data_IF_855528090953
#
_entry.id   IF_855528090953
#
_cell.length_a   1.000
_cell.length_b   1.000
_cell.length_c   1.000
_cell.angle_alpha   90.00
_cell.angle_beta   90.00
_cell.angle_gamma   90.00
#
_symmetry.space_group_name_H-M   'P 1'
#
loop_
_entity.id
_entity.type
_entity.pdbx_description
1 polymer ?
#
# COMPACT_ATOMS: atom_id res chain seq x y z
N UNK A 1 0.32 10.95 68.80
CA UNK A 1 0.20 11.66 67.63
C UNK A 1 0.66 10.78 66.68
N UNK A 2 0.48 9.90 65.60
CA UNK A 2 1.06 8.85 65.09
C UNK A 2 -0.65 9.32 63.63
N UNK A 3 -0.17 10.16 62.57
CA UNK A 3 -1.12 10.49 61.61
C UNK A 3 -0.87 9.18 60.36
N UNK A 4 -1.84 8.39 60.46
CA UNK A 4 -2.28 7.77 59.41
C UNK A 4 -2.53 8.34 58.00
N UNK A 5 -1.34 7.97 57.33
CA UNK A 5 -1.21 8.52 55.65
C UNK A 5 -2.84 7.75 55.01
N UNK A 6 -3.43 8.01 53.79
CA UNK A 6 -4.68 7.44 53.07
C UNK A 6 -3.65 6.86 52.18
N UNK A 7 -4.20 5.24 52.17
CA UNK A 7 -3.45 4.46 50.72
C UNK A 7 -4.23 4.99 49.57
N UNK A 8 -3.78 5.79 48.57
CA UNK A 8 -4.21 6.11 47.52
C UNK A 8 -4.40 4.54 46.54
N UNK A 9 -5.28 3.75 46.76
CA UNK A 9 -5.57 2.55 45.90
C UNK A 9 -5.46 3.35 44.35
N UNK A 10 -4.04 3.06 43.68
CA UNK A 10 -4.00 3.20 42.10
C UNK A 10 -4.94 1.99 41.46
N UNK A 11 -5.96 2.07 40.39
CA UNK A 11 -6.51 1.12 40.36
C UNK A 11 -5.58 1.02 39.15
N UNK A 12 -5.16 -0.07 38.71
CA UNK A 12 -4.28 -0.93 37.76
C UNK A 12 -5.27 0.04 36.28
N UNK A 13 -4.95 -0.28 35.39
CA UNK A 13 -5.67 0.09 34.02
C UNK A 13 -5.91 -1.21 33.33
N UNK A 14 -7.08 -1.04 33.27
CA UNK A 14 -8.14 -2.60 33.05
C UNK A 14 -7.00 -3.00 32.06
N UNK A 15 -6.39 -4.17 31.75
CA UNK A 15 -6.39 -4.71 30.80
C UNK A 15 -7.33 -4.83 29.38
N UNK A 16 -7.47 -4.27 28.34
CA UNK A 16 -8.34 -5.09 27.50
C UNK A 16 -8.27 -6.38 27.21
N UNK A 17 -8.74 -7.39 27.62
CA UNK A 17 -8.40 -8.73 27.93
C UNK A 17 -9.68 -9.87 27.14
N UNK A 18 -10.48 -9.72 26.45
CA UNK A 18 -11.28 -10.45 25.87
C UNK A 18 -11.08 -10.66 24.21
N UNK A 19 -11.01 -9.37 23.88
CA UNK A 19 -11.50 -9.50 22.64
C UNK A 19 -10.62 -9.07 21.46
N UNK A 20 -9.25 -9.36 21.66
CA UNK A 20 -8.48 -9.87 20.83
C UNK A 20 -7.59 -11.19 20.81
N UNK A 21 -8.71 -11.71 21.38
CA UNK A 21 -8.03 -13.25 21.14
C UNK A 21 -9.07 -14.03 20.71
N UNK A 22 -10.66 -13.44 20.34
CA UNK A 22 -11.46 -14.01 19.18
C UNK A 22 -10.49 -13.17 17.83
N UNK A 23 -10.53 -12.61 17.54
CA UNK A 23 -9.50 -11.91 16.64
C UNK A 23 -8.41 -13.17 15.91
N UNK A 24 -7.46 -13.22 17.10
CA UNK A 24 -6.62 -14.26 16.25
C UNK A 24 -6.98 -15.43 16.45
N UNK A 25 -8.01 -16.09 16.84
CA UNK A 25 -8.68 -17.33 17.25
C UNK A 25 -9.78 -17.41 15.44
N UNK A 26 -9.96 -16.12 14.71
CA UNK A 26 -10.52 -16.41 13.67
C UNK A 26 -9.03 -16.09 12.16
N UNK A 27 -8.32 -15.51 12.75
CA UNK A 27 -7.40 -15.35 11.95
C UNK A 27 -6.47 -16.45 11.33
N UNK A 28 -6.53 -17.80 12.61
CA UNK A 28 -5.86 -19.10 12.14
C UNK A 28 -7.02 -20.14 11.85
N UNK A 29 -8.42 -19.72 11.57
CA UNK A 29 -9.41 -20.19 10.95
C UNK A 29 -9.36 -21.75 9.73
N UNK A 30 -7.91 -20.75 8.88
CA UNK A 30 -7.65 -21.80 7.45
C UNK A 30 -6.76 -22.46 7.69
N UNK A 31 -5.55 -22.84 8.21
CA UNK A 31 -4.18 -23.29 8.23
C UNK A 31 -4.11 -23.45 9.85
N UNK A 32 -4.36 -24.61 10.10
CA UNK A 32 -3.99 -25.71 11.06
C UNK A 32 -2.82 -25.76 11.75
N UNK A 33 -2.02 -24.67 12.44
CA UNK A 33 -0.78 -24.87 12.22
C UNK A 33 -0.23 -26.08 13.25
N UNK A 34 0.68 -27.21 13.00
CA UNK A 34 1.03 -28.50 13.37
C UNK A 34 2.29 -28.05 14.60
N UNK A 35 1.85 -28.16 15.91
CA UNK A 35 3.56 -28.03 16.69
C UNK A 35 4.69 -28.78 16.02
N UNK A 36 5.41 -28.47 15.84
CA UNK A 36 6.88 -28.51 15.64
C UNK A 36 7.19 -29.56 16.31
N UNK A 37 7.35 -29.85 17.30
CA UNK A 37 7.74 -31.23 17.93
C UNK A 37 7.44 -32.30 17.60
N UNK A 38 5.44 -32.32 18.21
CA UNK A 38 5.45 -33.95 18.26
C UNK A 38 4.00 -33.60 16.82
N UNK A 39 3.87 -32.77 15.96
CA UNK A 39 2.56 -32.80 14.88
C UNK A 39 1.43 -32.90 15.41
N UNK A 40 1.17 -32.48 16.59
CA UNK A 40 -0.32 -31.86 17.07
C UNK A 40 -0.70 -30.96 16.49
N UNK A 41 -2.30 -31.21 16.22
CA UNK A 41 -2.79 -29.97 15.61
C UNK A 41 -3.33 -28.64 16.79
N UNK A 42 -2.47 -27.24 16.44
CA UNK A 42 -2.63 -26.54 17.12
C UNK A 42 -4.47 -25.72 17.21
N UNK A 43 -4.91 -25.88 15.89
CA UNK A 43 -6.42 -25.10 15.89
C UNK A 43 -6.64 -25.66 17.11
N UNK A 44 -7.92 -24.24 17.48
CA UNK A 44 -8.56 -24.39 18.71
C UNK A 44 -7.94 -24.39 20.00
N UNK A 45 -7.04 -24.38 19.72
CA UNK A 45 -6.36 -24.20 21.50
C UNK A 45 -6.14 -23.09 21.88
N UNK A 46 -6.85 -23.15 23.56
CA UNK A 46 -6.74 -21.83 24.15
C UNK A 46 -5.89 -21.21 25.20
N UNK A 47 -4.58 -22.53 24.93
CA UNK A 47 -3.33 -22.47 25.82
C UNK A 47 -1.84 -22.43 25.12
N UNK A 48 -1.27 -21.36 25.88
CA UNK A 48 0.11 -21.01 24.95
C UNK A 48 0.96 -22.43 24.79
N UNK A 49 0.54 -23.55 25.61
CA UNK A 49 0.76 -24.65 25.56
C UNK A 49 0.54 -25.92 25.07
N UNK A 50 1.11 -26.66 24.33
CA UNK A 50 0.99 -28.04 24.02
C UNK A 50 0.14 -28.94 24.89
N UNK A 51 -1.13 -29.49 25.02
CA UNK A 51 -1.27 -30.68 25.58
C UNK A 51 -0.37 -32.08 25.33
N UNK A 52 -0.11 -32.45 24.37
CA UNK A 52 0.64 -33.54 24.41
C UNK A 52 1.94 -33.44 24.69
N UNK A 53 3.23 -32.65 24.41
CA UNK A 53 4.33 -32.67 24.68
C UNK A 53 4.91 -31.23 25.54
N UNK A 54 3.99 -30.53 25.92
CA UNK A 54 3.99 -29.41 27.18
C UNK A 54 4.83 -28.16 25.73
N UNK A 55 4.91 -28.49 25.06
CA UNK A 55 6.03 -26.91 24.15
C UNK A 55 5.14 -25.93 24.42
N UNK A 56 5.70 -24.93 24.51
CA UNK A 56 5.15 -23.59 24.69
C UNK A 56 5.06 -22.71 23.76
N UNK A 57 3.71 -22.29 22.58
CA UNK A 57 3.80 -21.88 21.73
C UNK A 57 3.95 -20.16 22.26
N UNK A 58 4.89 -19.51 21.31
CA UNK A 58 5.32 -18.17 21.27
C UNK A 58 4.60 -18.01 20.03
N UNK A 59 3.66 -17.50 20.37
CA UNK A 59 2.99 -16.61 18.89
C UNK A 59 3.88 -15.36 18.63
N UNK A 60 5.00 -15.61 17.88
CA UNK A 60 5.44 -13.97 17.69
C UNK A 60 4.87 -13.63 15.93
N UNK A 61 4.05 -12.82 16.26
CA UNK A 61 3.78 -11.84 14.96
C UNK A 61 5.16 -11.51 14.73
N UNK A 62 5.37 -12.14 13.42
CA UNK A 62 6.25 -11.39 12.88
C UNK A 62 6.04 -9.69 12.23
N UNK A 63 6.23 -8.54 12.71
CA UNK A 63 5.48 -7.28 12.78
C UNK A 63 5.74 -7.12 11.08
N UNK A 64 6.38 -8.16 10.46
CA UNK A 64 6.22 -7.65 8.64
C UNK A 64 7.45 -7.47 8.48
N UNK A 65 8.25 -9.05 8.38
CA UNK A 65 9.74 -9.39 7.28
C UNK A 65 9.35 -8.30 6.08
N UNK A 66 8.17 -7.79 5.56
CA UNK A 66 7.29 -7.13 4.19
C UNK A 66 7.52 -6.29 4.25
N UNK A 67 7.51 -5.48 5.88
CA UNK A 67 7.29 -4.28 5.58
C UNK A 67 8.41 -3.38 4.71
N UNK A 68 9.30 -3.94 5.24
CA UNK A 68 10.83 -3.48 5.02
C UNK A 68 10.77 -3.83 3.30
N UNK A 69 10.08 -4.52 3.07
CA UNK A 69 10.38 -5.09 1.49
C UNK A 69 9.50 -3.70 0.61
N UNK A 70 8.23 -3.95 1.27
CA UNK A 70 7.49 -3.14 0.39
C UNK A 70 7.72 -1.01 0.37
N UNK A 71 8.29 -0.73 1.18
CA UNK A 71 9.07 0.51 1.29
C UNK A 71 10.12 0.51 0.55
N UNK A 72 11.15 -0.49 0.38
CA UNK A 72 12.21 -0.69 -0.71
C UNK A 72 11.69 -0.63 -1.60
N UNK A 73 11.02 -1.36 -2.20
CA UNK A 73 10.14 -1.61 -3.65
C UNK A 73 9.32 0.13 -3.80
N UNK A 74 8.77 0.45 -3.27
CA UNK A 74 7.92 1.74 -3.43
C UNK A 74 8.86 2.81 -4.26
N UNK A 75 9.93 2.88 -3.21
CA UNK A 75 11.19 3.50 -3.76
C UNK A 75 11.79 3.59 -4.26
N UNK A 76 11.96 2.38 -5.12
CA UNK A 76 12.76 1.81 -6.31
C UNK A 76 11.99 2.32 -7.59
N UNK A 77 10.03 2.21 -7.22
CA UNK A 77 9.38 3.14 -8.26
C UNK A 77 9.22 4.39 -8.80
N UNK A 78 9.37 4.63 -6.76
CA UNK A 78 9.14 6.39 -6.87
C UNK A 78 10.78 6.81 -8.28
N UNK A 79 11.44 6.30 -8.33
CA UNK A 79 13.24 6.77 -8.77
C UNK A 79 12.73 6.81 -10.02
N UNK A 80 12.41 5.08 -10.26
CA UNK A 80 11.98 4.74 -11.23
C UNK A 80 11.23 5.78 -12.36
N UNK A 81 10.23 6.36 -12.12
CA UNK A 81 8.80 7.20 -12.17
C UNK A 81 9.89 8.37 -12.37
N UNK A 82 10.93 9.21 -11.44
CA UNK A 82 11.51 10.28 -11.75
C UNK A 82 12.84 10.04 -13.45
N UNK A 83 13.41 9.13 -12.84
CA UNK A 83 14.20 8.53 -13.77
C UNK A 83 13.78 8.83 -15.38
N UNK A 84 12.29 8.32 -15.28
CA UNK A 84 11.65 7.69 -16.55
C UNK A 84 11.04 9.39 -17.51
N UNK A 85 10.73 10.36 -16.34
CA UNK A 85 10.40 11.77 -16.75
C UNK A 85 10.86 12.80 -16.73
N UNK A 86 12.10 13.09 -16.37
CA UNK A 86 13.23 13.69 -17.07
C UNK A 86 13.43 13.74 -17.60
N UNK A 87 13.71 13.04 -18.85
CA UNK A 87 14.36 12.89 -20.43
C UNK A 87 13.13 14.04 -21.02
N UNK A 88 11.83 13.56 -20.78
CA UNK A 88 10.96 14.13 -21.55
C UNK A 88 10.55 15.37 -20.85
N UNK A 89 10.79 15.87 -19.90
CA UNK A 89 10.88 17.12 -19.57
C UNK A 89 12.28 17.93 -20.29
N UNK A 90 12.93 17.28 -20.58
CA UNK A 90 14.23 17.78 -20.94
C UNK A 90 13.89 18.19 -22.34
N UNK A 91 13.59 17.22 -22.94
CA UNK A 91 13.20 17.01 -24.47
C UNK A 91 11.81 18.37 -24.88
N UNK A 92 10.79 18.23 -23.75
CA UNK A 92 10.49 19.16 -23.90
C UNK A 92 10.49 20.79 -23.61
N UNK A 93 11.48 20.90 -22.51
CA UNK A 93 12.08 22.21 -22.86
C UNK A 93 12.92 22.53 -23.76
N UNK A 94 13.93 21.82 -24.47
CA UNK A 94 14.16 21.57 -25.74
C UNK A 94 13.46 22.05 -27.15
N UNK A 95 12.14 21.13 -27.03
CA UNK A 95 11.64 21.85 -28.27
C UNK A 95 10.77 23.37 -27.89
N UNK A 96 10.81 23.83 -26.50
CA UNK A 96 10.24 25.01 -26.22
C UNK A 96 11.21 25.91 -26.70
N UNK A 97 12.46 25.50 -26.61
CA UNK A 97 13.71 26.72 -26.66
C UNK A 97 13.91 27.01 -27.97
N UNK A 98 13.87 25.53 -28.65
CA UNK A 98 14.07 25.81 -30.77
C UNK A 98 12.90 26.15 -31.26
N UNK A 99 11.88 25.81 -31.14
CA UNK A 99 10.84 26.02 -32.06
C UNK A 99 9.72 27.23 -31.33
N UNK A 100 10.23 27.87 -30.79
CA UNK A 100 9.32 28.62 -29.75
C UNK A 100 7.52 28.23 -29.40
N UNK A 101 6.98 28.86 -28.80
CA UNK A 101 5.85 28.82 -28.55
C UNK A 101 4.33 28.43 -29.51
N UNK A 102 4.91 28.36 -31.04
CA UNK A 102 3.57 28.61 -32.06
C UNK A 102 3.55 27.46 -32.55
N UNK A 103 4.11 26.66 -32.75
CA UNK A 103 4.10 25.64 -33.99
C UNK A 103 3.99 23.97 -32.90
N UNK A 104 3.61 23.97 -31.75
CA UNK A 104 3.79 22.54 -31.22
C UNK A 104 2.64 22.12 -30.44
N UNK A 105 1.38 23.27 -30.32
CA UNK A 105 0.14 22.66 -29.31
C UNK A 105 -0.09 21.90 -29.81
N UNK A 106 -0.21 21.32 -30.87
CA UNK A 106 -0.96 20.00 -31.27
C UNK A 106 -0.34 18.21 -30.79
N UNK A 107 0.35 18.46 -30.63
CA UNK A 107 1.90 17.22 -30.55
C UNK A 107 2.04 17.12 -29.05
N UNK A 108 1.50 18.81 -27.82
CA UNK A 108 1.51 18.37 -26.63
C UNK A 108 0.73 17.72 -25.99
N UNK A 109 -0.93 18.18 -26.66
CA UNK A 109 -1.86 17.47 -26.15
C UNK A 109 -2.23 16.37 -25.56
N UNK A 110 -2.12 15.76 -26.68
CA UNK A 110 -1.43 13.65 -26.35
C UNK A 110 -0.65 13.61 -24.97
N UNK A 111 0.87 14.00 -24.71
CA UNK A 111 1.49 13.80 -24.08
C UNK A 111 1.05 14.39 -22.80
N UNK A 112 0.47 15.55 -22.33
CA UNK A 112 0.43 16.49 -21.31
C UNK A 112 -0.98 15.07 -20.92
N UNK A 113 -1.96 14.43 -21.57
CA UNK A 113 -2.72 13.67 -21.30
C UNK A 113 -2.60 12.29 -20.85
N UNK A 114 -1.10 12.37 -21.01
CA UNK A 114 -0.77 10.98 -20.04
C UNK A 114 -0.06 11.04 -19.19
N UNK A 115 0.90 12.32 -19.30
CA UNK A 115 1.95 12.34 -18.25
C UNK A 115 1.29 13.13 -16.74
N UNK A 116 0.38 13.87 -17.61
CA UNK A 116 0.08 14.93 -15.36
C UNK A 116 -0.77 13.50 -14.46
N UNK A 117 -1.87 12.54 -15.19
CA UNK A 117 -2.34 11.21 -14.70
C UNK A 117 -1.03 10.61 -13.68
N UNK A 118 0.06 10.36 -14.31
CA UNK A 118 1.24 9.46 -14.05
C UNK A 118 1.70 10.11 -12.99
N UNK A 119 2.43 11.39 -13.47
CA UNK A 119 2.71 12.24 -11.86
C UNK A 119 1.65 12.25 -10.84
N UNK A 120 0.31 12.69 -11.04
CA UNK A 120 -0.13 12.74 -9.99
C UNK A 120 -0.91 11.07 -9.31
N UNK A 121 -0.58 10.44 -9.86
CA UNK A 121 -0.56 8.52 -9.32
C UNK A 121 0.37 8.54 -8.39
N UNK A 122 2.08 8.91 -9.14
CA UNK A 122 3.23 8.43 -8.10
C UNK A 122 3.27 9.63 -6.97
N UNK A 123 2.58 10.40 -6.77
CA UNK A 123 2.45 11.56 -5.41
C UNK A 123 1.90 11.06 -4.85
N UNK A 124 0.88 10.55 -5.71
CA UNK A 124 -0.39 10.09 -4.54
C UNK A 124 -0.12 8.81 -3.77
N UNK A 125 0.46 8.35 -4.46
CA UNK A 125 1.16 6.83 -3.61
C UNK A 125 2.16 6.95 -2.56
N UNK A 126 3.17 8.07 -2.67
CA UNK A 126 4.09 8.86 -1.69
C UNK A 126 3.39 8.92 -0.71
N UNK A 127 1.95 10.01 -1.14
CA UNK A 127 1.54 10.58 0.20
C UNK A 127 1.06 9.11 1.23
N UNK A 128 0.19 8.33 0.06
CA UNK A 128 -0.45 7.58 1.16
C UNK A 128 0.43 6.52 1.77
N UNK A 129 1.44 6.46 1.30
CA UNK A 129 2.64 5.32 1.86
C UNK A 129 2.75 6.09 3.03
N UNK A 130 3.33 7.73 2.81
CA UNK A 130 3.89 8.49 3.98
C UNK A 130 2.77 8.56 5.39
N UNK A 131 1.43 8.48 4.83
CA UNK A 131 0.52 8.13 5.94
C UNK A 131 0.43 7.32 6.40
N UNK A 132 0.51 5.75 5.99
CA UNK A 132 0.08 4.49 6.07
C UNK A 132 1.21 4.07 7.32
N UNK A 133 2.90 4.55 6.91
CA UNK A 133 4.17 4.76 8.13
C UNK A 133 3.13 5.27 9.44
N UNK A 134 2.53 6.28 9.37
CA UNK A 134 2.23 7.03 10.67
C UNK A 134 0.80 6.13 11.30
N UNK A 135 0.17 5.35 10.71
CA UNK A 135 -0.79 4.72 11.57
C UNK A 135 -0.98 2.98 11.12
N UNK A 136 -0.27 2.55 12.21
CA UNK A 136 -0.01 0.85 12.54
C UNK A 136 -1.21 0.09 11.56
N UNK A 137 -2.16 0.45 10.73
CA UNK A 137 -3.06 -0.27 10.45
C UNK A 137 -3.54 -0.37 9.35
N UNK A 138 -1.88 -0.90 8.44
CA UNK A 138 -1.94 -1.34 6.87
C UNK A 138 -3.10 -2.15 6.15
N UNK A 139 -3.85 -3.02 7.57
CA UNK A 139 -4.44 -4.31 6.72
C UNK A 139 -5.38 -4.31 5.84
N UNK A 140 -6.54 -2.50 6.58
CA UNK A 140 -7.38 -2.45 5.66
C UNK A 140 -6.92 -1.40 4.31
N UNK A 141 -5.92 -1.38 4.32
CA UNK A 141 -5.52 0.11 3.34
C UNK A 141 -5.24 -0.69 1.49
N UNK A 142 -5.24 -2.13 1.74
CA UNK A 142 -4.70 -2.92 0.53
C UNK A 142 -6.39 -3.30 -0.41
N UNK A 143 -7.09 -3.25 0.48
CA UNK A 143 -8.21 -3.04 -0.62
C UNK A 143 -8.87 -1.88 -1.68
N UNK A 144 -8.89 -0.81 -0.97
CA UNK A 144 -8.99 0.67 -1.64
C UNK A 144 -8.07 0.88 -2.34
N UNK A 145 -6.64 0.57 -2.11
CA UNK A 145 -5.52 0.25 -3.53
C UNK A 145 -5.72 -0.17 -4.76
N UNK A 146 -6.36 -1.58 -4.90
CA UNK A 146 -6.56 -2.25 -5.81
C UNK A 146 -7.59 -1.68 -7.01
N UNK A 147 -8.86 -1.12 -6.03
CA UNK A 147 -9.86 -0.17 -6.90
C UNK A 147 -9.67 0.72 -7.75
N UNK A 148 -8.52 1.95 -6.92
CA UNK A 148 -7.80 2.35 -7.86
C UNK A 148 -7.07 2.00 -8.70
N UNK A 149 -6.07 1.41 -8.91
CA UNK A 149 -4.88 0.87 -10.05
C UNK A 149 -5.95 0.52 -11.11
N UNK A 150 -7.39 -0.01 -11.23
CA UNK A 150 -8.15 -0.12 -12.25
C UNK A 150 -8.80 0.76 -13.10
N UNK A 151 -8.86 2.38 -12.51
CA UNK A 151 -9.58 3.24 -12.57
C UNK A 151 -8.32 4.00 -13.34
N UNK A 152 -7.05 4.15 -13.02
CA UNK A 152 -6.07 4.40 -14.01
C UNK A 152 -5.47 3.87 -15.00
N UNK A 153 -5.59 2.27 -15.04
CA UNK A 153 -5.53 1.74 -16.22
C UNK A 153 -6.70 1.69 -17.45
N UNK A 154 -7.35 2.16 -16.77
CA UNK A 154 -9.10 2.43 -17.92
C UNK A 154 -8.56 3.69 -18.17
N UNK A 155 -8.24 4.77 -17.25
CA UNK A 155 -7.84 6.19 -17.96
C UNK A 155 -6.78 6.19 -19.22
N UNK A 156 -5.40 5.49 -18.84
CA UNK A 156 -4.83 5.37 -19.71
C UNK A 156 -4.93 4.50 -21.21
N UNK A 157 -5.65 3.29 -20.86
CA UNK A 157 -6.11 2.79 -22.23
C UNK A 157 -7.19 4.06 -23.07
N UNK A 158 -8.26 4.43 -22.22
CA UNK A 158 -8.63 5.53 -23.26
C UNK A 158 -8.36 6.40 -23.60
N UNK A 159 -7.13 7.23 -22.98
CA UNK A 159 -6.09 8.28 -23.28
C UNK A 159 -5.03 7.99 -24.74
N UNK A 160 -4.68 6.81 -24.31
CA UNK A 160 -3.98 6.12 -25.93
C UNK A 160 -4.97 5.96 -26.83
N UNK A 161 -6.17 4.97 -26.67
CA UNK A 161 -7.18 4.78 -27.93
C UNK A 161 -7.62 5.80 -28.28
N UNK A 162 -8.21 6.63 -27.71
CA UNK A 162 -8.85 7.93 -28.36
C UNK A 162 -8.43 8.84 -29.68
N UNK A 163 -7.40 9.22 -29.45
CA UNK A 163 -6.94 9.99 -30.36
C UNK A 163 -6.47 9.18 -31.69
N UNK A 164 -6.29 7.74 -31.63
CA UNK A 164 -6.32 6.74 -32.44
C UNK A 164 -6.74 6.30 -33.71
N UNK A 165 -8.27 6.33 -32.61
CA UNK A 165 -9.88 6.25 -33.20
C UNK A 165 -10.19 7.51 -34.46
N UNK A 166 -9.81 8.87 -33.55
CA UNK A 166 -10.46 10.01 -33.99
C UNK A 166 -9.63 10.50 -35.32
N UNK A 167 -8.11 9.69 -35.51
CA UNK A 167 -7.49 9.59 -36.47
C UNK A 167 -7.86 9.06 -37.52
N UNK A 168 -8.22 7.76 -37.24
CA UNK A 168 -8.44 6.78 -37.93
C UNK A 168 -9.99 7.19 -38.87
N UNK A 169 -10.94 7.92 -38.11
CA UNK A 169 -12.59 8.02 -38.13
C UNK A 169 -12.26 9.00 -39.72
N UNK A 170 -10.99 10.35 -39.23
CA UNK A 170 -10.97 11.47 -40.20
C UNK A 170 -9.99 11.00 -41.22
N UNK A 171 -9.63 9.64 -41.53
CA UNK A 171 -8.94 8.88 -42.57
C UNK A 171 -10.23 8.33 -43.58
N UNK A 172 -11.04 7.89 -43.24
CA UNK A 172 -12.39 7.23 -43.46
C UNK A 172 -13.19 8.77 -44.76
N UNK A 173 -13.33 9.47 -43.53
CA UNK A 173 -13.79 10.85 -44.28
C UNK A 173 -13.53 11.68 -45.49
N UNK A 174 -12.45 11.24 -45.83
CA UNK A 174 -11.52 11.87 -46.79
C UNK A 174 -11.74 10.66 -48.17
#
# INVERSE_FOLDING_TARGET
MHGATPQDSASAPDAPGGDSFEHVLALLGDGAAACPECGYSLAGLRSATCPECGWRVRLRLDDGADAGQVVRIARWVAVLGVVLAAPTVLQYLYYLLVFGTFGTASIWLPYLCVYVPIAAYSVSTLLTLRKGQRRRGVIAQCRTARRRTRIIVWMCCAGLILPWLIRSALELLH
#
